data_IF_135819455374
#
_entry.id   IF_135819455374
#
_cell.length_a   1.000
_cell.length_b   1.000
_cell.length_c   1.000
_cell.angle_alpha   90.00
_cell.angle_beta   90.00
_cell.angle_gamma   90.00
#
_symmetry.space_group_name_H-M   'P 1'
#
loop_
_entity.id
_entity.type
_entity.pdbx_description
1 polymer ?
#
# COMPACT_ATOMS: atom_id res chain seq x y z
N UNK A 1 -2.50 18.83 -9.96
CA UNK A 1 -1.78 17.76 -8.41
C UNK A 1 -0.71 18.61 -8.25
N UNK A 2 -0.36 18.96 -7.23
CA UNK A 2 1.61 19.16 -6.73
C UNK A 2 1.90 17.90 -6.21
N UNK A 3 3.13 17.92 -7.38
CA UNK A 3 3.74 16.96 -7.34
C UNK A 3 4.55 16.83 -6.21
N UNK A 4 4.80 17.58 -4.77
CA UNK A 4 5.68 17.16 -4.17
C UNK A 4 4.77 16.43 -3.04
N UNK A 5 3.64 16.41 -3.48
CA UNK A 5 2.47 15.65 -2.29
C UNK A 5 2.91 14.20 -2.81
N UNK A 6 3.49 13.44 -1.67
CA UNK A 6 3.13 11.65 -1.64
C UNK A 6 1.69 11.38 -0.74
N UNK A 7 1.94 10.36 -1.02
CA UNK A 7 0.90 8.97 -0.20
C UNK A 7 1.58 7.97 0.00
N UNK A 8 1.42 7.77 1.35
CA UNK A 8 1.73 5.98 2.03
C UNK A 8 0.63 5.33 2.12
N UNK A 9 0.67 4.37 1.38
CA UNK A 9 -0.68 3.17 1.80
C UNK A 9 0.08 2.43 1.80
N UNK A 10 -0.15 2.07 3.68
CA UNK A 10 0.23 1.11 4.53
C UNK A 10 -0.78 -0.39 4.19
N UNK A 11 -0.02 -1.44 3.77
CA UNK A 11 -0.89 -2.64 3.04
C UNK A 11 -0.05 -3.90 3.91
N UNK A 12 0.84 -3.73 4.99
CA UNK A 12 1.20 -4.82 5.81
C UNK A 12 0.60 -5.67 6.52
N UNK A 13 -1.06 -5.42 6.95
CA UNK A 13 -1.37 -6.20 8.13
C UNK A 13 -2.22 -7.15 7.84
N UNK A 14 -2.38 -8.40 8.35
CA UNK A 14 -2.97 -9.78 8.23
C UNK A 14 -4.61 -9.29 8.43
N UNK A 15 -5.08 -8.47 9.47
CA UNK A 15 -6.29 -8.17 9.81
C UNK A 15 -6.95 -9.61 10.42
N UNK A 16 -6.51 -10.43 10.82
CA UNK A 16 -6.62 -11.44 11.88
C UNK A 16 -8.42 -11.20 12.49
N UNK A 17 -8.53 -9.88 12.78
CA UNK A 17 -10.53 -10.03 13.13
C UNK A 17 -11.47 -10.61 12.16
N UNK A 18 -10.74 -10.59 10.59
CA UNK A 18 -11.67 -10.99 9.60
C UNK A 18 -11.41 -12.35 9.29
N UNK A 19 -11.45 -13.19 10.04
CA UNK A 19 -10.97 -14.84 10.19
C UNK A 19 -12.36 -15.45 10.14
N UNK A 20 -12.82 -16.13 9.38
CA UNK A 20 -11.84 -16.88 8.16
C UNK A 20 -11.57 -16.06 6.91
N UNK A 21 -12.20 -14.92 6.49
CA UNK A 21 -12.18 -14.21 5.33
C UNK A 21 -10.45 -13.79 4.87
N UNK A 22 -9.76 -13.14 6.13
CA UNK A 22 -8.42 -12.49 6.02
C UNK A 22 -7.38 -13.92 6.21
N UNK A 23 -6.56 -14.05 5.89
CA UNK A 23 -5.25 -14.64 6.59
C UNK A 23 -4.41 -14.49 6.13
N UNK A 24 -2.97 -15.23 6.43
CA UNK A 24 -1.82 -15.26 6.48
C UNK A 24 -1.42 -14.70 5.14
N UNK A 25 -1.95 -15.47 4.32
CA UNK A 25 -1.63 -15.83 2.27
C UNK A 25 -2.15 -14.73 1.53
N UNK A 26 -3.86 -15.06 2.66
CA UNK A 26 -4.47 -13.16 1.92
C UNK A 26 -5.30 -12.36 2.58
N UNK A 27 -4.17 -11.83 2.86
CA UNK A 27 -4.91 -10.51 4.36
C UNK A 27 -6.64 -9.74 3.42
N UNK A 28 -7.08 -9.26 4.32
CA UNK A 28 -8.30 -8.18 4.30
C UNK A 28 -7.75 -7.03 3.06
N UNK A 29 -6.84 -6.31 2.77
CA UNK A 29 -6.61 -5.33 1.97
C UNK A 29 -7.10 -5.54 0.39
N UNK A 30 -6.58 -7.00 0.19
CA UNK A 30 -6.77 -7.77 -1.04
C UNK A 30 -8.25 -8.16 -0.90
N UNK A 31 -8.87 -8.11 -0.27
CA UNK A 31 -10.58 -8.62 -0.46
C UNK A 31 -11.77 -7.14 -1.03
N UNK A 32 -12.79 -7.42 -1.31
CA UNK A 32 -13.51 -6.59 -1.35
C UNK A 32 -14.53 -6.92 -0.19
N UNK A 33 -14.20 -6.15 0.73
CA UNK A 33 -15.22 -6.41 2.26
C UNK A 33 -16.65 -5.80 1.95
N UNK A 34 -16.91 -4.58 1.28
CA UNK A 34 -17.58 -3.85 1.30
C UNK A 34 -18.73 -3.98 0.12
N UNK A 35 -18.75 -5.27 -0.75
CA UNK A 35 -19.13 -6.05 -1.87
C UNK A 35 -19.14 -4.57 -2.94
N UNK A 36 -18.53 -4.10 -3.42
CA UNK A 36 -18.55 -2.59 -4.39
C UNK A 36 -17.92 -3.31 -5.28
N UNK A 37 -17.07 -4.47 -5.52
CA UNK A 37 -16.44 -4.87 -7.10
C UNK A 37 -15.04 -4.55 -6.95
N UNK A 38 -14.50 -4.31 -5.81
CA UNK A 38 -13.17 -2.87 -5.55
C UNK A 38 -12.84 -3.66 -3.97
N UNK A 39 -11.60 -4.00 -4.34
CA UNK A 39 -10.67 -4.71 -3.41
C UNK A 39 -10.45 -3.46 -2.05
N UNK A 40 -10.18 -3.48 -0.41
CA UNK A 40 -9.44 -2.34 0.39
C UNK A 40 -8.75 -1.50 -0.49
N UNK A 41 -7.79 -2.20 -0.92
CA UNK A 41 -6.36 -1.73 -1.21
C UNK A 41 -6.56 -0.83 -3.00
N UNK A 42 -7.59 -1.49 -3.64
CA UNK A 42 -7.80 -0.73 -5.31
C UNK A 42 -8.76 0.10 -4.76
N UNK A 43 -9.35 0.62 -3.92
CA UNK A 43 -10.54 1.49 -3.50
C UNK A 43 -10.06 2.40 -2.78
N UNK A 44 -8.78 2.11 -1.46
CA UNK A 44 -8.15 3.01 -0.93
C UNK A 44 -6.97 3.80 -2.12
N UNK A 45 -6.20 3.43 -2.92
CA UNK A 45 -5.65 3.93 -4.50
C UNK A 45 -6.16 4.78 -5.05
N UNK A 46 -7.37 4.30 -5.67
CA UNK A 46 -8.18 5.24 -6.47
C UNK A 46 -8.63 6.43 -5.66
N UNK A 47 -9.00 6.56 -4.56
CA UNK A 47 -9.13 7.72 -3.40
C UNK A 47 -8.19 8.80 -3.56
N UNK A 48 -6.91 7.85 -3.37
CA UNK A 48 -5.70 9.06 -3.32
C UNK A 48 -5.43 9.19 -4.13
N UNK A 49 -5.06 8.87 -5.64
CA UNK A 49 -5.00 8.74 -7.03
C UNK A 49 -5.59 10.34 -7.64
N UNK A 50 -7.11 10.88 -6.92
CA UNK A 50 -7.51 12.15 -7.43
C UNK A 50 -7.07 13.37 -6.39
N UNK A 51 -6.03 12.79 -5.08
CA UNK A 51 -5.32 13.72 -4.59
C UNK A 51 -4.05 13.86 -4.76
N UNK A 52 -3.32 13.20 -5.10
CA UNK A 52 -1.46 12.91 -5.21
C UNK A 52 -1.67 12.28 -6.73
N UNK A 53 -0.37 12.31 -7.48
CA UNK A 53 -0.19 12.00 -8.73
C UNK A 53 0.23 10.38 -8.98
N UNK A 54 -0.50 9.41 -9.06
CA UNK A 54 -0.52 8.26 -9.19
C UNK A 54 1.11 7.64 -8.52
N UNK A 55 2.30 8.34 -9.44
CA UNK A 55 3.67 7.65 -9.35
C UNK A 55 4.09 8.11 -7.62
N UNK A 56 3.56 9.15 -7.08
CA UNK A 56 3.73 9.61 -6.04
C UNK A 56 2.93 8.77 -4.56
N UNK A 57 2.22 7.73 -5.03
CA UNK A 57 1.74 6.43 -4.08
C UNK A 57 2.71 5.86 -3.84
N UNK A 58 3.14 5.96 -2.44
CA UNK A 58 3.98 4.65 -2.47
C UNK A 58 3.00 3.46 -1.56
N UNK A 59 3.30 1.97 -1.75
CA UNK A 59 2.63 1.46 -1.09
C UNK A 59 3.80 0.26 -0.17
N UNK A 60 3.02 0.40 0.80
CA UNK A 60 4.47 -0.38 2.18
C UNK A 60 3.51 -1.86 2.35
N UNK A 61 4.48 -2.88 2.34
CA UNK A 61 3.70 -4.02 2.29
C UNK A 61 4.65 -5.32 2.79
N UNK A 62 4.46 -6.12 3.26
CA UNK A 62 5.72 -7.21 3.62
C UNK A 62 6.14 -7.47 2.30
N UNK A 63 7.58 -8.24 2.17
CA UNK A 63 7.78 -8.67 1.07
C UNK A 63 7.12 -10.02 0.41
N UNK A 64 6.22 -10.69 1.26
CA UNK A 64 5.08 -11.95 0.76
C UNK A 64 4.19 -11.55 0.12
N UNK A 65 3.79 -10.11 -0.29
CA UNK A 65 2.43 -9.65 -0.40
C UNK A 65 3.03 -8.78 -2.18
N UNK A 66 4.18 -8.61 -2.22
CA UNK A 66 4.52 -7.70 -3.10
C UNK A 66 3.91 -8.02 -4.40
N UNK A 67 3.46 -9.40 -4.99
CA UNK A 67 3.07 -9.99 -6.17
C UNK A 67 1.56 -9.96 -6.54
N UNK A 68 1.42 -9.96 -5.50
CA UNK A 68 -0.59 -9.54 -5.14
C UNK A 68 -0.65 -8.09 -5.02
N UNK A 69 0.26 -7.15 -4.50
CA UNK A 69 -0.07 -5.76 -4.31
C UNK A 69 -0.23 -5.52 -5.92
N UNK A 70 0.88 -6.11 -6.98
CA UNK A 70 0.98 -5.68 -8.50
C UNK A 70 -0.70 -6.06 -8.90
N UNK A 71 -0.08 -7.35 -8.71
CA UNK A 71 -1.72 -7.90 -9.50
C UNK A 71 -3.14 -7.36 -8.93
N UNK A 72 -2.75 -6.34 -7.87
CA UNK A 72 -4.63 -6.27 -7.22
C UNK A 72 -4.17 -4.51 -7.79
N UNK A 73 -3.18 -3.97 -8.34
CA UNK A 73 -2.78 -2.32 -8.80
C UNK A 73 -1.87 -2.49 -10.22
N UNK A 74 -2.60 -2.80 -11.13
CA UNK A 74 -1.59 -3.29 -12.18
C UNK A 74 -1.20 -1.88 -12.85
N UNK A 75 -1.24 -0.34 -12.49
CA UNK A 75 -0.70 0.88 -12.89
C UNK A 75 0.36 0.98 -11.85
N UNK A 76 0.63 0.22 -10.87
CA UNK A 76 1.94 0.66 -9.84
C UNK A 76 3.08 0.09 -10.24
N UNK A 77 3.99 0.76 -10.41
CA UNK A 77 5.05 0.00 -10.73
C UNK A 77 5.64 -0.54 -9.52
N UNK A 78 7.15 -1.61 -9.29
CA UNK A 78 7.54 -1.77 -8.58
C UNK A 78 8.26 -1.13 -7.22
N UNK A 79 9.10 0.13 -8.27
CA UNK A 79 9.34 0.85 -7.54
C UNK A 79 8.66 1.98 -6.48
N UNK A 80 7.14 1.74 -6.67
CA UNK A 80 6.56 2.19 -5.79
C UNK A 80 6.27 1.47 -4.45
N UNK A 81 6.84 0.07 -4.57
CA UNK A 81 6.50 -1.08 -3.50
C UNK A 81 7.34 -0.47 -2.82
N UNK A 82 7.27 -0.99 -1.57
CA UNK A 82 8.65 -0.85 -0.62
C UNK A 82 8.45 -1.51 0.17
N UNK A 83 8.94 -2.71 0.05
CA UNK A 83 8.74 -4.28 0.99
C UNK A 83 9.34 -4.21 2.54
N UNK A 84 8.53 -3.96 3.17
CA UNK A 84 9.39 -4.67 4.76
C UNK A 84 9.61 -5.62 5.17
N UNK A 85 10.86 -6.27 5.56
CA UNK A 85 11.73 -6.99 5.74
C UNK A 85 10.55 -7.79 7.32
N UNK A 86 9.69 -7.01 7.75
CA UNK A 86 9.41 -7.66 9.26
C UNK A 86 8.46 -6.28 9.20
N UNK A 87 7.13 -7.24 10.44
CA UNK A 87 5.64 -6.21 10.31
C UNK A 87 6.44 -5.51 11.59
N UNK A 88 7.06 -4.09 11.80
CA UNK A 88 7.39 -3.74 12.61
C UNK A 88 6.36 -1.98 13.25
N UNK A 89 5.13 -2.66 13.10
CA UNK A 89 4.11 -1.64 13.37
C UNK A 89 3.93 -0.36 12.54
N UNK A 90 3.29 0.72 12.76
CA UNK A 90 3.32 1.88 11.86
C UNK A 90 4.11 3.01 12.02
N UNK A 91 5.40 3.13 13.01
CA UNK A 91 6.22 4.19 13.23
C UNK A 91 7.39 4.24 12.53
N UNK A 92 8.02 2.25 12.39
CA UNK A 92 9.16 2.22 11.40
C UNK A 92 8.34 1.88 9.67
N UNK A 93 7.73 1.84 9.49
CA UNK A 93 6.84 1.97 7.66
C UNK A 93 6.76 3.81 7.48
N UNK A 94 6.34 4.20 8.33
CA UNK A 94 6.16 5.58 8.30
C UNK A 94 7.79 6.45 7.84
N UNK A 95 8.56 6.17 8.75
CA UNK A 95 10.24 6.62 8.78
C UNK A 95 10.20 5.91 7.35
N UNK A 96 10.30 4.51 6.97
CA UNK A 96 11.12 3.83 5.93
C UNK A 96 10.93 5.03 4.95
N UNK A 97 9.22 5.42 4.88
CA UNK A 97 8.68 5.82 3.51
C UNK A 97 8.84 7.14 3.05
N UNK A 98 9.12 7.94 4.54
CA UNK A 98 9.42 9.36 4.72
C UNK A 98 10.87 9.34 4.19
N UNK A 99 11.94 8.23 4.29
CA UNK A 99 13.54 8.85 4.06
C UNK A 99 13.65 8.24 2.58
N UNK A 100 12.48 7.35 1.51
CA UNK A 100 12.30 7.47 0.75
C UNK A 100 11.43 8.45 0.22
N UNK A 101 10.70 8.96 -0.14
CA UNK A 101 10.06 10.21 -0.62
C UNK A 101 11.25 11.32 -0.06
N UNK A 102 11.94 11.53 1.00
CA UNK A 102 13.03 12.44 1.15
C UNK A 102 14.42 12.10 0.02
N UNK A 103 14.83 10.92 -0.39
CA UNK A 103 15.84 10.79 -1.18
C UNK A 103 15.28 11.24 -2.82
N UNK A 104 13.68 10.92 -3.10
CA UNK A 104 13.51 11.18 -4.34
C UNK A 104 12.90 12.60 -4.66
N UNK A 105 12.60 13.21 -3.46
CA UNK A 105 12.17 14.71 -3.40
C UNK A 105 12.89 15.30 -2.57
N UNK A 106 13.74 15.73 -2.25
CA UNK A 106 14.56 16.54 -1.17
C UNK A 106 13.89 17.98 -0.31
N UNK A 107 12.91 18.65 -1.55
CA UNK A 107 12.42 19.59 -1.02
C UNK A 107 10.39 19.47 -0.43
#
# INVERSE_FOLDING_TARGET
>A
MNKNYYAILMAGGVGSRFWPVSTVDFPKQFHDMLGTGETLIQKTFSRLSRIVPKENILILTNERYNQLVLEQLPQVKQEQVILEPVMRNTAPCIVLASLKIQQKNPE
#
